data_IF_377311781745
#
_entry.id   IF_377311781745
#
_cell.length_a   1.000
_cell.length_b   1.000
_cell.length_c   1.000
_cell.angle_alpha   90.00
_cell.angle_beta   90.00
_cell.angle_gamma   90.00
#
_symmetry.space_group_name_H-M   'P 1'
#
loop_
_entity.id
_entity.type
_entity.pdbx_description
1 polymer ?
#
# COMPACT_ATOMS: atom_id res chain seq x y z
N UNK A 1 1.98 -11.22 -35.10
CA UNK A 1 1.26 -11.24 -33.73
C UNK A 1 1.36 -10.75 -32.33
N UNK A 2 1.13 -9.23 -32.41
CA UNK A 2 1.70 -8.76 -30.92
C UNK A 2 1.10 -9.10 -29.61
N UNK A 3 1.46 -9.95 -29.35
CA UNK A 3 1.28 -10.18 -27.74
C UNK A 3 0.46 -8.79 -26.69
N UNK A 4 -0.37 -9.11 -27.13
CA UNK A 4 -1.79 -8.14 -25.74
C UNK A 4 -1.51 -8.37 -24.57
N UNK A 5 -0.33 -7.55 -24.29
CA UNK A 5 -0.50 -7.74 -22.04
C UNK A 5 -1.43 -6.62 -21.78
N UNK A 6 -2.56 -7.30 -21.47
CA UNK A 6 -3.33 -6.65 -20.84
C UNK A 6 -3.33 -6.22 -19.46
N UNK A 7 -2.32 -5.15 -19.52
CA UNK A 7 -2.26 -4.56 -17.95
C UNK A 7 -3.57 -4.31 -17.00
N UNK A 8 -3.80 -5.27 -16.13
CA UNK A 8 -5.12 -4.95 -15.03
C UNK A 8 -4.55 -4.15 -14.31
N UNK A 9 -5.66 -3.03 -14.43
CA UNK A 9 -5.19 -2.23 -13.17
C UNK A 9 -5.49 -2.33 -11.79
N UNK A 10 -4.36 -2.44 -10.86
CA UNK A 10 -4.94 -3.02 -9.30
C UNK A 10 -6.09 -1.53 -8.91
N UNK A 11 -6.53 -2.32 -8.00
CA UNK A 11 -7.15 -1.61 -6.89
C UNK A 11 -6.06 -0.49 -6.06
N UNK A 12 -5.85 0.68 -5.48
CA UNK A 12 -5.40 1.17 -4.32
C UNK A 12 -6.40 2.20 -3.92
N UNK A 13 -5.66 2.46 -2.71
CA UNK A 13 -6.36 3.47 -1.73
C UNK A 13 -5.52 4.64 -1.60
N UNK A 14 -5.90 5.66 -1.62
CA UNK A 14 -5.53 6.93 -1.30
C UNK A 14 -5.73 7.11 0.45
N UNK A 15 -4.16 7.39 1.19
CA UNK A 15 -4.60 7.71 2.34
C UNK A 15 -3.83 8.60 2.75
N UNK A 16 -3.55 9.66 3.66
CA UNK A 16 -2.81 10.57 4.03
C UNK A 16 -2.24 10.49 5.71
N UNK A 17 -1.04 10.45 5.82
CA UNK A 17 -0.50 9.95 7.15
C UNK A 17 -0.22 11.73 7.70
N UNK A 18 -0.04 11.85 9.46
CA UNK A 18 -0.52 12.68 10.48
C UNK A 18 0.54 13.51 9.63
N UNK A 19 1.49 13.50 9.21
CA UNK A 19 2.38 14.58 8.14
C UNK A 19 2.31 14.76 7.34
N UNK A 20 0.62 14.85 6.85
CA UNK A 20 0.09 15.44 5.46
C UNK A 20 0.46 14.71 4.41
N UNK A 21 1.54 13.82 4.23
CA UNK A 21 2.50 12.92 3.34
C UNK A 21 1.47 12.20 2.59
N UNK A 22 0.17 11.84 1.05
CA UNK A 22 -0.10 11.25 1.00
C UNK A 22 0.61 9.71 0.31
N UNK A 23 -0.18 8.55 1.04
CA UNK A 23 -0.03 7.39 0.10
C UNK A 23 -1.34 6.72 -0.88
N UNK A 24 -0.33 6.10 -1.58
CA UNK A 24 -0.85 5.03 -2.09
C UNK A 24 -0.41 3.44 -2.29
N UNK A 25 -1.84 2.61 -1.42
CA UNK A 25 -1.33 1.28 -1.02
C UNK A 25 -2.41 0.77 -1.91
N UNK A 26 -1.86 0.03 -2.84
CA UNK A 26 -2.09 -1.31 -4.16
C UNK A 26 -2.30 -2.45 -3.61
N UNK A 27 -3.53 -2.85 -3.91
CA UNK A 27 -4.46 -3.74 -3.34
C UNK A 27 -3.75 -5.25 -3.18
N UNK A 28 -3.24 -6.15 -2.10
CA UNK A 28 -2.33 -7.14 -2.95
C UNK A 28 -2.65 -8.33 -3.60
N UNK A 29 -1.93 -8.76 -4.71
CA UNK A 29 -2.27 -9.74 -5.59
C UNK A 29 -2.20 -11.05 -4.59
N UNK A 30 -3.14 -11.70 -5.67
CA UNK A 30 -3.12 -13.45 -4.79
C UNK A 30 -1.81 -14.15 -4.69
N UNK A 31 -0.88 -14.03 -5.18
CA UNK A 31 0.28 -14.56 -5.36
C UNK A 31 1.24 -13.88 -4.31
N UNK A 32 0.64 -12.74 -3.34
CA UNK A 32 1.20 -11.97 -2.46
C UNK A 32 0.50 -12.13 -1.11
N UNK A 33 -1.04 -12.76 -1.12
CA UNK A 33 -1.80 -13.09 -0.36
C UNK A 33 -1.37 -14.16 0.24
N UNK A 34 -1.28 -15.02 -0.83
CA UNK A 34 -0.47 -16.69 -0.67
C UNK A 34 0.97 -17.03 0.32
N UNK A 35 1.62 -16.26 -0.43
CA UNK A 35 2.78 -15.97 0.47
C UNK A 35 2.93 -15.72 2.13
N UNK A 36 1.95 -14.58 2.31
CA UNK A 36 1.56 -14.68 3.49
C UNK A 36 0.93 -15.50 4.38
N UNK A 37 0.11 -16.45 3.81
CA UNK A 37 -0.79 -17.57 4.25
C UNK A 37 0.22 -18.41 4.69
N UNK A 38 1.44 -18.64 3.73
CA UNK A 38 2.01 -20.11 3.81
C UNK A 38 3.01 -19.57 5.19
N UNK A 39 3.30 -18.24 5.93
CA UNK A 39 3.97 -18.02 6.70
C UNK A 39 3.71 -18.40 8.14
N UNK A 40 3.93 -19.22 8.53
CA UNK A 40 4.48 -20.67 9.95
C UNK A 40 5.14 -19.43 10.96
N UNK A 41 4.45 -18.87 11.89
CA UNK A 41 4.83 -18.11 12.77
C UNK A 41 4.66 -16.75 12.77
N UNK A 42 4.83 -15.60 13.56
CA UNK A 42 5.02 -14.44 14.11
C UNK A 42 6.18 -13.41 13.00
N UNK A 43 7.27 -14.07 13.17
CA UNK A 43 8.23 -13.54 12.97
C UNK A 43 8.42 -13.58 11.17
N UNK A 44 7.55 -14.62 10.61
CA UNK A 44 7.53 -14.73 9.02
C UNK A 44 6.40 -13.68 8.62
N UNK A 45 5.54 -13.87 9.10
CA UNK A 45 4.48 -12.91 9.00
C UNK A 45 5.05 -11.55 9.30
N UNK A 46 5.59 -11.30 10.00
CA UNK A 46 5.82 -9.86 10.03
C UNK A 46 6.76 -9.32 8.82
N UNK A 47 7.92 -10.33 8.30
CA UNK A 47 8.95 -10.13 7.56
C UNK A 47 7.21 -10.70 5.85
N UNK A 48 6.93 -11.48 5.76
CA UNK A 48 6.16 -11.24 4.89
C UNK A 48 5.16 -9.94 4.47
N UNK A 49 4.20 -9.50 5.25
CA UNK A 49 3.91 -8.22 5.56
C UNK A 49 4.74 -6.79 5.23
N UNK A 50 5.81 -6.80 6.09
CA UNK A 50 6.73 -5.52 5.62
C UNK A 50 7.23 -5.56 4.25
N UNK A 51 7.15 -6.88 3.47
CA UNK A 51 7.79 -6.86 1.96
C UNK A 51 6.77 -6.59 1.37
N UNK A 52 5.25 -6.83 1.94
CA UNK A 52 4.06 -6.86 1.25
C UNK A 52 3.98 -4.95 0.98
N UNK A 53 4.13 -4.08 2.15
CA UNK A 53 4.24 -2.93 2.48
C UNK A 53 5.28 -2.25 1.35
N UNK A 54 6.41 -2.71 1.39
CA UNK A 54 7.35 -1.97 0.57
C UNK A 54 6.84 -2.10 -1.06
N UNK A 55 6.32 -3.43 -1.32
CA UNK A 55 6.18 -3.56 -2.65
C UNK A 55 5.06 -2.61 -3.02
N UNK A 56 3.84 -2.98 -2.52
CA UNK A 56 2.74 -2.43 -2.42
C UNK A 56 2.38 -0.80 -2.51
N UNK A 57 2.94 -0.24 -1.44
CA UNK A 57 3.20 1.40 -0.74
C UNK A 57 3.67 2.10 -1.79
N UNK A 58 3.02 3.27 -2.20
CA UNK A 58 3.84 4.34 -2.86
C UNK A 58 3.56 5.82 -1.96
N UNK A 59 4.83 6.62 -1.91
CA UNK A 59 4.55 7.71 -1.48
C UNK A 59 3.96 8.73 -2.49
N UNK A 60 3.13 9.44 -2.18
CA UNK A 60 2.50 10.19 -3.44
C UNK A 60 2.45 11.60 -2.85
N UNK A 61 2.46 12.96 -3.46
CA UNK A 61 2.64 14.33 -2.99
C UNK A 61 1.77 14.99 -3.91
N UNK A 62 0.10 14.86 -3.72
CA UNK A 62 -0.55 15.93 -4.63
C UNK A 62 -1.16 16.88 -2.97
N UNK A 63 -0.55 17.72 -3.16
CA UNK A 63 -0.87 19.19 -2.66
C UNK A 63 -2.38 19.40 -3.08
N UNK A 64 -3.01 19.58 -2.72
CA UNK A 64 -4.63 20.66 -3.26
C UNK A 64 -4.51 21.14 -4.42
N UNK A 65 -3.24 21.66 -4.93
CA UNK A 65 -2.88 23.02 -5.87
C UNK A 65 -2.08 22.10 -7.13
N UNK A 66 -1.42 21.17 -7.03
CA UNK A 66 -1.58 20.30 -8.49
C UNK A 66 -0.10 20.09 -8.64
N UNK A 67 0.71 21.41 -8.16
CA UNK A 67 2.04 21.22 -7.99
C UNK A 67 2.87 20.18 -7.00
N UNK A 68 3.66 19.62 -7.12
CA UNK A 68 5.26 19.33 -6.10
C UNK A 68 5.51 17.94 -6.79
N UNK A 69 6.94 18.14 -7.37
CA UNK A 69 7.91 16.74 -7.60
C UNK A 69 8.57 17.22 -6.72
N UNK A 70 8.29 15.92 -5.36
CA UNK A 70 9.15 15.31 -4.58
C UNK A 70 10.70 14.73 -5.46
N UNK A 71 11.48 15.25 -5.17
CA UNK A 71 12.54 14.49 -6.10
C UNK A 71 12.66 13.38 -5.12
N UNK A 72 12.83 12.05 -6.83
CA UNK A 72 12.60 10.65 -6.15
C UNK A 72 13.17 10.21 -5.10
N UNK A 73 14.46 10.95 -4.67
CA UNK A 73 14.81 10.16 -3.09
C UNK A 73 14.26 10.63 -2.28
N UNK A 74 13.37 11.82 -2.21
CA UNK A 74 12.39 12.62 -0.92
C UNK A 74 11.51 11.41 -0.50
N UNK A 75 10.77 10.85 -2.07
CA UNK A 75 9.77 10.00 -1.82
C UNK A 75 10.27 8.87 -1.02
N UNK A 76 10.73 8.05 -1.45
CA UNK A 76 11.78 7.17 -1.08
C UNK A 76 12.15 6.51 0.64
N UNK A 77 12.48 8.38 0.41
CA UNK A 77 12.81 8.03 2.42
C UNK A 77 11.44 8.30 2.86
N UNK A 78 10.27 9.36 2.68
CA UNK A 78 9.45 9.10 3.03
C UNK A 78 8.51 8.10 3.15
N UNK A 79 8.66 7.27 2.14
CA UNK A 79 7.80 5.62 2.39
C UNK A 79 8.35 5.18 3.52
N UNK A 80 10.10 5.13 3.08
CA UNK A 80 11.01 4.27 4.08
C UNK A 80 10.62 5.10 5.68
N UNK A 81 10.53 6.38 5.99
CA UNK A 81 10.20 6.52 7.17
C UNK A 81 9.14 6.09 7.92
N UNK A 82 8.31 6.26 7.12
CA UNK A 82 6.68 5.55 7.28
C UNK A 82 6.44 4.28 7.47
N UNK A 83 7.49 3.16 6.98
CA UNK A 83 7.48 1.54 6.94
C UNK A 83 8.10 1.46 8.54
N UNK A 84 9.24 2.32 9.15
CA UNK A 84 9.68 2.16 9.77
C UNK A 84 9.02 2.54 11.10
N UNK A 85 8.21 3.85 11.33
CA UNK A 85 7.13 3.95 11.86
C UNK A 85 6.32 2.84 12.57
N UNK A 86 5.58 2.47 11.62
CA UNK A 86 5.02 1.09 11.74
C UNK A 86 5.34 0.05 12.29
N UNK A 87 6.83 -0.41 11.73
CA UNK A 87 7.24 -1.64 12.29
C UNK A 87 7.78 -1.30 13.91
N UNK A 88 8.16 -0.14 13.94
CA UNK A 88 8.96 0.52 15.73
C UNK A 88 7.40 0.33 16.54
N UNK A 89 6.28 0.87 16.22
CA UNK A 89 4.96 1.08 16.98
C UNK A 89 4.39 -0.19 16.74
N UNK A 90 4.50 -1.22 16.05
CA UNK A 90 3.79 -2.66 16.10
C UNK A 90 2.26 -2.68 15.44
N UNK A 91 1.91 -1.49 14.79
CA UNK A 91 0.75 -0.94 13.99
C UNK A 91 0.48 -1.72 12.89
N UNK A 92 1.08 -2.76 12.55
CA UNK A 92 1.34 -3.34 10.80
C UNK A 92 -0.11 -3.93 10.58
N UNK A 93 -0.70 -4.52 12.06
CA UNK A 93 -1.93 -5.49 11.46
C UNK A 93 -2.94 -4.52 12.11
N UNK A 94 -3.19 -3.55 12.38
CA UNK A 94 -3.99 -2.41 12.26
C UNK A 94 -4.09 -1.75 11.03
N UNK A 95 -3.18 -1.11 10.29
CA UNK A 95 -2.95 -0.92 9.27
C UNK A 95 -3.71 -1.82 8.12
N UNK A 96 -3.09 -2.62 8.25
CA UNK A 96 -3.59 -4.15 6.61
C UNK A 96 -5.18 -3.99 7.49
N UNK A 97 -5.67 -4.00 8.59
CA UNK A 97 -7.55 -4.20 8.96
C UNK A 97 -7.64 -2.67 8.27
N UNK A 98 -7.55 -1.80 8.80
CA UNK A 98 -7.86 -0.28 8.42
C UNK A 98 -7.97 -0.36 6.49
N UNK A 99 -6.58 -0.85 5.89
CA UNK A 99 -6.36 -0.70 4.29
C UNK A 99 -7.50 -2.16 3.67
N UNK A 100 -7.92 -2.62 4.58
CA UNK A 100 -8.38 -3.83 3.82
C UNK A 100 -9.89 -3.25 3.72
N UNK A 101 -10.62 -2.86 5.34
CA UNK A 101 -11.68 -2.66 5.33
C UNK A 101 -12.24 -1.06 4.04
N UNK A 102 -10.63 -0.17 3.72
CA UNK A 102 -11.13 0.90 2.40
C UNK A 102 -11.28 0.19 1.05
N UNK A 103 -10.60 -1.29 1.20
CA UNK A 103 -10.93 -2.07 -0.30
C UNK A 103 -12.01 -2.15 -0.26
N UNK A 104 -12.84 -2.82 0.73
CA UNK A 104 -14.08 -3.45 0.87
C UNK A 104 -14.96 -2.18 0.51
N UNK A 105 -15.01 -1.22 0.94
CA UNK A 105 -15.55 0.12 0.49
C UNK A 105 -15.89 0.31 -0.24
N UNK A 106 -14.64 0.56 -1.40
CA UNK A 106 -14.55 1.13 -2.63
C UNK A 106 -14.83 0.22 -3.11
N UNK A 107 -15.08 -1.16 -3.13
CA UNK A 107 -15.60 -2.71 -4.17
C UNK A 107 -16.98 -2.34 -3.97
N UNK A 108 -17.63 -1.99 -2.57
CA UNK A 108 -19.16 -2.26 -2.46
C UNK A 108 -19.56 -0.73 -3.31
N UNK A 109 -19.09 0.35 -3.13
CA UNK A 109 -19.07 1.80 -3.98
C UNK A 109 -19.46 1.26 -5.74
N UNK A 110 -18.46 0.90 -6.05
CA UNK A 110 -18.53 -0.24 -7.36
C UNK A 110 -19.40 -0.82 -8.02
N UNK A 111 -20.60 -1.59 -7.01
CA UNK A 111 -21.57 -2.45 -7.26
C UNK A 111 -22.73 -1.56 -6.91
N UNK A 112 -23.03 -0.49 -6.47
CA UNK A 112 -24.22 -0.07 -6.57
C UNK A 112 -24.68 1.02 -7.47
N UNK A 113 -23.29 1.06 -8.43
CA UNK A 113 -23.49 2.02 -9.55
C UNK A 113 -23.49 1.46 -10.65
#
# INVERSE_FOLDING_TARGET
MGNFVYKIKRNHVFFQNEKGILFKYYQPNQRQVLEISKANGLEEVLKANEKLLRENLEACLTLADGKTHLGEEKAIEAKENFINELLENSTLEEFFSAMAEEFNKAKESKRKN
#
